data_IF_405280004570
#
_entry.id   IF_405280004570
#
_cell.length_a   1.000
_cell.length_b   1.000
_cell.length_c   1.000
_cell.angle_alpha   90.00
_cell.angle_beta   90.00
_cell.angle_gamma   90.00
#
_symmetry.space_group_name_H-M   'P 1'
#
loop_
_entity.id
_entity.type
_entity.pdbx_description
1 polymer ?
#
# COMPACT_ATOMS: atom_id res chain seq x y z
N UNK A 1 0.69 2.54 4.31
CA UNK A 1 0.34 1.91 3.19
C UNK A 1 -1.06 1.88 2.25
N UNK A 2 -1.22 2.00 1.48
CA UNK A 2 -1.89 1.80 0.24
C UNK A 2 -2.30 0.53 -0.35
N UNK A 3 -3.54 0.39 -0.67
CA UNK A 3 -3.79 -0.62 -1.00
C UNK A 3 -4.69 -0.80 -2.84
N UNK A 4 -4.08 -1.49 -3.64
CA UNK A 4 -4.88 -1.80 -4.48
C UNK A 4 -5.87 -3.07 -4.70
N UNK A 5 -6.91 -3.28 -5.21
CA UNK A 5 -7.50 -4.18 -5.55
C UNK A 5 -7.44 -5.71 -5.41
N UNK A 6 -6.09 -5.57 -6.29
CA UNK A 6 -5.56 -6.58 -6.51
C UNK A 6 -4.45 -7.05 -5.37
N UNK A 7 -4.06 -6.30 -4.62
CA UNK A 7 -3.53 -6.40 -3.36
C UNK A 7 -4.71 -6.78 -1.90
N UNK A 8 -5.85 -6.85 -1.94
CA UNK A 8 -6.48 -6.81 -1.46
C UNK A 8 -6.88 -8.52 -1.77
N UNK A 9 -7.30 -8.72 -3.17
CA UNK A 9 -7.73 -10.00 -3.51
C UNK A 9 -6.59 -11.42 -3.32
N UNK A 10 -5.23 -10.54 -3.25
CA UNK A 10 -4.26 -11.45 -3.18
C UNK A 10 -3.76 -12.01 -1.37
N UNK A 11 -4.32 -11.04 -0.90
CA UNK A 11 -3.80 -11.27 0.85
C UNK A 11 -5.71 -12.50 1.05
N UNK A 12 -6.80 -12.19 0.86
CA UNK A 12 -7.72 -12.98 1.19
C UNK A 12 -7.92 -14.04 0.51
N UNK A 13 -6.87 -14.44 -1.17
CA UNK A 13 -6.60 -15.63 -1.58
C UNK A 13 -5.49 -16.68 -0.65
N UNK A 14 -5.03 -16.19 0.37
CA UNK A 14 -4.54 -16.56 1.62
C UNK A 14 -4.90 -16.54 2.54
N UNK A 15 -6.40 -16.84 2.82
CA UNK A 15 -6.96 -16.89 3.70
C UNK A 15 -6.94 -15.86 5.00
N UNK A 16 -6.68 -14.46 4.57
CA UNK A 16 -6.89 -12.97 5.28
C UNK A 16 -8.17 -12.79 5.30
N UNK A 17 -8.64 -12.39 6.43
CA UNK A 17 -10.11 -11.41 6.55
C UNK A 17 -9.87 -10.12 5.97
N UNK A 18 -10.71 -9.80 5.36
CA UNK A 18 -10.31 -8.20 4.84
C UNK A 18 -10.79 -7.38 6.25
N UNK A 19 -11.50 -7.26 7.11
CA UNK A 19 -11.30 -6.66 8.61
C UNK A 19 -10.12 -6.73 8.91
N UNK A 20 -9.51 -7.70 8.77
CA UNK A 20 -8.12 -8.00 10.37
C UNK A 20 -7.02 -7.28 9.19
N UNK A 21 -7.26 -7.10 8.19
CA UNK A 21 -5.96 -6.51 7.42
C UNK A 21 -5.59 -4.87 6.96
N UNK A 22 -7.36 -4.67 6.36
CA UNK A 22 -7.41 -3.34 6.04
C UNK A 22 -8.54 -2.33 6.60
N UNK A 23 -8.57 -1.20 6.27
CA UNK A 23 -9.60 -0.29 6.37
C UNK A 23 -9.91 0.56 5.22
N UNK A 24 -10.92 1.27 5.17
CA UNK A 24 -11.13 2.61 3.83
C UNK A 24 -11.07 3.59 5.00
N UNK A 25 -10.47 5.07 3.80
CA UNK A 25 -10.89 6.06 4.73
C UNK A 25 -12.21 6.31 3.73
N UNK A 26 -12.39 7.71 4.69
CA UNK A 26 -13.16 8.92 4.24
C UNK A 26 -13.34 9.19 2.45
N UNK A 27 -12.48 8.68 2.15
CA UNK A 27 -12.33 9.42 0.62
C UNK A 27 -12.38 7.56 -0.91
N UNK A 28 -12.60 6.78 0.19
CA UNK A 28 -12.17 5.14 -0.33
C UNK A 28 -10.77 4.64 -0.78
N UNK A 29 -10.15 5.36 -0.57
CA UNK A 29 -8.62 4.33 -0.34
C UNK A 29 -8.50 3.13 0.70
N UNK A 30 -8.63 2.31 0.16
CA UNK A 30 -7.93 0.90 0.83
C UNK A 30 -6.37 0.97 1.69
N UNK A 31 -6.17 0.79 2.99
CA UNK A 31 -5.39 1.10 3.72
C UNK A 31 -4.69 -0.18 5.02
N UNK A 32 -3.45 -0.70 4.48
CA UNK A 32 -3.57 -1.66 5.59
C UNK A 32 -3.25 -1.08 6.64
N UNK A 33 -4.01 -1.87 7.57
CA UNK A 33 -4.27 -1.82 9.27
C UNK A 33 -2.95 -1.60 9.63
N UNK A 34 -2.86 -0.91 10.74
CA UNK A 34 -1.45 -0.69 12.26
C UNK A 34 -1.98 -1.18 13.54
N UNK A 35 -1.64 -1.99 13.96
CA UNK A 35 -1.79 -2.58 15.57
C UNK A 35 -0.49 -2.17 16.10
N UNK A 36 -0.64 -1.69 17.64
CA UNK A 36 0.63 -0.76 18.30
C UNK A 36 1.82 -0.37 17.65
N UNK A 37 1.79 0.45 16.66
CA UNK A 37 2.71 1.07 15.76
C UNK A 37 3.11 0.65 14.60
N UNK A 38 2.85 -1.06 14.22
CA UNK A 38 3.23 -1.73 13.42
C UNK A 38 2.64 -2.19 12.62
N UNK A 39 2.51 -3.07 11.03
CA UNK A 39 1.45 -2.82 10.38
C UNK A 39 1.37 -4.72 10.70
N UNK A 40 -0.51 -4.74 10.98
CA UNK A 40 -0.91 -6.25 11.17
C UNK A 40 -0.14 -7.67 10.61
N UNK A 41 0.71 -7.70 9.65
CA UNK A 41 1.29 -8.66 9.16
C UNK A 41 2.80 -8.62 10.18
N UNK A 42 3.11 -7.64 10.59
CA UNK A 42 5.00 -7.82 11.28
C UNK A 42 4.52 -8.65 12.37
N UNK A 43 5.67 -9.37 12.45
CA UNK A 43 5.77 -10.31 13.55
C UNK A 43 7.09 -10.33 14.34
N UNK A 44 6.47 -9.68 15.58
CA UNK A 44 7.76 -9.05 16.62
C UNK A 44 9.02 -9.85 17.10
N UNK A 45 8.74 -11.44 17.27
CA UNK A 45 9.53 -12.22 17.48
C UNK A 45 10.25 -12.74 16.34
N UNK A 46 9.82 -12.58 15.21
CA UNK A 46 10.57 -13.22 14.40
C UNK A 46 11.19 -12.03 13.55
N UNK A 47 11.17 -10.64 13.66
CA UNK A 47 11.24 -9.35 12.78
C UNK A 47 10.97 -9.17 11.63
N UNK A 48 9.85 -9.77 11.04
CA UNK A 48 9.60 -10.25 9.82
C UNK A 48 8.22 -9.97 9.52
N UNK A 49 8.10 -9.96 8.15
CA UNK A 49 6.70 -9.72 7.43
C UNK A 49 6.30 -11.07 7.45
N UNK A 50 4.79 -11.61 7.56
CA UNK A 50 3.76 -13.16 7.78
C UNK A 50 3.79 -12.81 6.18
N UNK A 51 3.75 -11.92 5.75
CA UNK A 51 2.91 -12.27 4.20
C UNK A 51 4.29 -11.85 3.11
N UNK A 52 5.29 -12.51 3.82
CA UNK A 52 6.51 -11.62 2.44
C UNK A 52 6.23 -12.03 1.37
N UNK A 53 6.12 -12.95 1.04
CA UNK A 53 5.84 -13.40 -0.36
C UNK A 53 4.63 -13.00 -1.21
N UNK A 54 3.52 -12.14 -0.33
CA UNK A 54 2.32 -12.27 -0.92
C UNK A 54 2.18 -10.30 -0.87
N UNK A 55 2.94 -10.16 -0.08
CA UNK A 55 3.14 -8.63 0.43
C UNK A 55 2.38 -7.79 -0.59
N UNK A 56 2.21 -6.36 0.00
CA UNK A 56 1.32 -6.06 -1.42
C UNK A 56 2.41 -5.03 -2.36
N UNK A 57 1.81 -4.69 -3.73
CA UNK A 57 2.97 -3.91 -4.58
C UNK A 57 3.74 -2.76 -4.12
N UNK A 58 2.87 -1.93 -3.06
CA UNK A 58 3.63 -0.68 -2.33
C UNK A 58 4.78 -1.20 -1.50
N UNK A 59 4.76 -2.22 -0.62
CA UNK A 59 5.94 -2.88 0.39
C UNK A 59 6.95 -3.61 -0.59
N UNK A 60 6.50 -4.06 -1.99
CA UNK A 60 7.53 -4.46 -2.63
C UNK A 60 8.61 -3.20 -3.31
N UNK A 61 7.95 -1.95 -3.62
CA UNK A 61 8.64 -1.15 -4.53
C UNK A 61 9.40 -0.29 -3.32
N UNK A 62 8.70 -0.33 -2.00
CA UNK A 62 9.78 0.47 -1.09
C UNK A 62 11.17 -0.15 -1.27
N UNK A 63 12.04 0.97 -0.47
CA UNK A 63 11.51 2.41 -0.28
C UNK A 63 11.59 3.29 -0.56
N UNK A 64 11.36 2.65 -2.29
CA UNK A 64 10.79 4.14 -3.44
C UNK A 64 9.33 4.87 -3.08
N UNK A 65 9.19 5.85 -3.17
CA UNK A 65 8.16 6.55 -2.54
C UNK A 65 7.47 7.88 -3.50
N UNK A 66 6.15 8.21 -3.20
CA UNK A 66 6.08 9.81 -3.87
C UNK A 66 5.85 10.33 -2.44
N UNK A 67 6.54 11.53 -2.61
CA UNK A 67 6.38 12.67 -1.83
C UNK A 67 5.55 13.58 -2.55
N UNK A 68 4.58 14.69 -2.03
CA UNK A 68 3.87 15.36 -3.18
C UNK A 68 4.40 16.87 -4.05
N UNK A 69 5.94 17.05 -2.46
CA UNK A 69 6.32 18.26 -2.84
C UNK A 69 7.65 17.99 -3.91
N UNK A 70 8.01 16.55 -3.77
CA UNK A 70 9.59 16.36 -4.27
C UNK A 70 9.38 15.33 -5.49
N UNK A 71 8.05 14.52 -5.70
CA UNK A 71 7.71 13.74 -6.59
C UNK A 71 8.38 12.33 -6.20
N UNK A 72 9.29 11.33 -7.24
CA UNK A 72 9.80 10.35 -6.41
C UNK A 72 10.84 10.57 -5.81
N UNK A 73 11.01 9.89 -4.88
CA UNK A 73 12.18 10.31 -3.60
C UNK A 73 12.30 8.64 -3.04
N UNK A 74 13.70 8.55 -2.02
CA UNK A 74 13.96 7.30 -1.37
C UNK A 74 13.39 7.40 -0.42
N UNK A 75 13.11 6.96 0.22
CA UNK A 75 12.29 7.28 1.76
C UNK A 75 13.34 7.37 2.67
N UNK A 76 13.14 8.59 3.56
CA UNK A 76 14.38 8.59 4.48
C UNK A 76 14.82 8.05 5.56
N UNK A 77 13.48 7.39 5.94
CA UNK A 77 13.64 6.61 7.44
C UNK A 77 13.70 5.21 7.23
N UNK A 78 13.69 4.95 5.94
CA UNK A 78 14.31 3.23 5.57
C UNK A 78 15.60 3.38 5.67
N UNK A 79 16.63 2.40 6.55
CA UNK A 79 17.69 1.86 6.85
C UNK A 79 18.34 1.56 5.35
N UNK A 80 17.75 0.92 4.35
CA UNK A 80 18.04 0.53 3.59
C UNK A 80 18.57 1.66 2.35
N UNK A 81 18.13 2.37 2.89
CA UNK A 81 17.92 3.93 1.30
C UNK A 81 19.10 3.75 1.00
N UNK A 82 20.51 3.67 1.43
CA UNK A 82 21.45 3.61 0.50
C UNK A 82 21.38 2.95 -0.12
N UNK A 83 21.18 1.91 -0.22
CA UNK A 83 21.17 0.50 -1.47
C UNK A 83 20.62 0.97 -2.18
N UNK A 84 19.99 2.20 -2.75
CA UNK A 84 18.83 2.33 -3.85
C UNK A 84 19.38 3.12 -4.86
N UNK A 85 20.15 2.28 -6.10
CA UNK A 85 20.66 3.25 -6.84
C UNK A 85 19.41 3.97 -7.82
N UNK A 86 20.37 5.00 -8.93
CA UNK A 86 19.40 5.80 -9.54
C UNK A 86 18.43 5.42 -10.20
N UNK A 87 19.20 4.15 -10.70
CA UNK A 87 18.44 3.19 -11.72
C UNK A 87 17.69 2.38 -11.40
N UNK A 88 17.91 2.18 -10.08
CA UNK A 88 16.31 1.41 -9.44
C UNK A 88 15.06 2.44 -9.08
N UNK A 89 15.55 3.11 -8.77
CA UNK A 89 14.61 4.80 -8.19
C UNK A 89 14.15 4.98 -9.10
N UNK A 90 14.67 5.25 -10.53
CA UNK A 90 13.64 5.32 -11.46
C UNK A 90 12.63 4.17 -11.93
N UNK A 91 12.74 3.25 -12.11
CA UNK A 91 11.98 1.82 -12.49
C UNK A 91 11.49 1.72 -11.34
N UNK A 92 11.42 1.79 -10.29
CA UNK A 92 10.69 1.57 -9.03
C UNK A 92 9.42 2.93 -8.91
N UNK A 93 10.08 4.35 -9.41
CA UNK A 93 9.22 5.18 -9.38
C UNK A 93 8.02 5.18 -10.35
N UNK A 94 8.45 4.76 -11.85
CA UNK A 94 7.35 4.20 -12.34
C UNK A 94 6.44 3.57 -12.29
N UNK A 95 6.90 2.48 -11.15
CA UNK A 95 6.11 1.39 -10.28
C UNK A 95 4.58 2.15 -9.39
N UNK A 96 5.62 3.11 -8.84
CA UNK A 96 5.20 3.70 -8.14
C UNK A 96 3.65 4.65 -8.48
N UNK A 97 3.80 5.62 -9.61
CA UNK A 97 2.96 6.43 -10.43
C UNK A 97 1.91 5.01 -10.57
N UNK A 98 2.00 4.62 -11.19
CA UNK A 98 1.26 3.20 -11.86
C UNK A 98 0.34 2.26 -11.32
N UNK A 99 0.97 2.18 -9.89
CA UNK A 99 -0.09 2.13 -8.48
C UNK A 99 -0.85 2.98 -7.72
N UNK A 100 -0.25 4.43 -7.80
CA UNK A 100 -0.94 5.32 -7.06
C UNK A 100 -2.45 5.70 -8.22
N UNK A 101 -1.93 5.65 -9.44
CA UNK A 101 -3.48 5.58 -10.47
C UNK A 101 -4.08 5.17 -10.49
N UNK A 102 -3.49 3.63 -10.34
CA UNK A 102 -4.67 2.37 -10.41
C UNK A 102 -5.62 2.23 -8.69
N UNK A 103 -5.05 3.12 -7.76
CA UNK A 103 -5.77 2.93 -6.15
C UNK A 103 -6.76 4.24 -6.64
N UNK A 104 -6.42 5.12 -6.67
CA UNK A 104 -6.79 6.79 -6.93
C UNK A 104 -8.42 6.08 -7.96
N UNK A 105 -7.92 5.73 -9.06
CA UNK A 105 -9.30 5.07 -9.77
C UNK A 105 -10.69 4.85 -8.78
N UNK A 106 -9.46 3.56 -8.24
CA UNK A 106 -10.41 2.46 -7.28
C UNK A 106 -10.83 2.86 -6.41
N UNK A 107 -10.37 4.02 -5.85
CA UNK A 107 -11.25 5.06 -4.36
C UNK A 107 -11.89 5.76 -4.81
N UNK A 108 -11.84 6.43 -6.17
CA UNK A 108 -12.91 7.06 -6.99
C UNK A 108 -13.92 6.34 -7.50
N UNK A 109 -14.01 4.91 -7.33
CA UNK A 109 -15.21 4.28 -7.80
C UNK A 109 -15.70 3.71 -6.76
N UNK A 110 -15.29 3.86 -5.30
CA UNK A 110 -15.65 3.43 -4.07
C UNK A 110 -16.72 4.83 -3.52
N UNK A 111 -15.96 5.71 -3.82
CA UNK A 111 -16.63 6.95 -3.00
C UNK A 111 -18.17 7.32 -3.82
N UNK A 112 -17.85 7.43 -5.08
CA UNK A 112 -18.90 7.20 -5.80
C UNK A 112 -20.23 6.36 -5.82
N UNK A 113 -20.03 5.16 -5.72
CA UNK A 113 -20.71 3.69 -5.17
C UNK A 113 -21.61 4.18 -3.99
N UNK A 114 -21.08 4.80 -2.85
CA UNK A 114 -20.88 5.11 -1.40
C UNK A 114 -22.15 6.04 -1.67
N UNK A 115 -21.99 6.62 -2.82
CA UNK A 115 -22.54 8.16 -2.11
C UNK A 115 -24.19 8.19 -3.02
N UNK A 116 -24.00 7.63 -4.22
CA UNK A 116 -25.11 6.89 -4.84
C UNK A 116 -26.08 5.81 -3.62
N UNK A 117 -25.64 5.35 -3.01
CA UNK A 117 -26.55 4.37 -2.00
C UNK A 117 -27.00 5.69 -1.03
N UNK A 118 -26.13 6.34 -0.45
CA UNK A 118 -26.75 7.32 0.42
C UNK A 118 -27.87 8.12 -0.12
N UNK A 119 -28.33 8.23 -1.21
CA UNK A 119 -29.48 8.90 -2.02
C UNK A 119 -30.52 8.19 -2.65
N UNK A 120 -29.95 6.74 -2.14
CA UNK A 120 -31.49 5.50 -2.24
C UNK A 120 -32.05 5.47 -0.90
#
# INVERSE_FOLDING_TARGET
MLLSAKDIERLERKGYDRDFFMRFDSEGYATLRNYRGFCVFYNAEKRCCKVRAHRPLGCRIYPVIYDENKGIVVDTICPSRGSVTEKQKAKRGEKVLRLLETIDAEAKKRRLAETMRKRS
#
